data_IF_881313812375
#
_entry.id   IF_881313812375
#
_cell.length_a   1.000
_cell.length_b   1.000
_cell.length_c   1.000
_cell.angle_alpha   90.00
_cell.angle_beta   90.00
_cell.angle_gamma   90.00
#
_symmetry.space_group_name_H-M   'P 1'
#
loop_
_entity.id
_entity.type
_entity.pdbx_description
1 polymer ?
#
# COMPACT_ATOMS: atom_id res chain seq x y z
N UNK A 1 -29.98 7.00 -7.18
CA UNK A 1 -28.27 6.42 -7.46
C UNK A 1 -27.23 6.49 -6.30
N UNK A 2 -27.36 5.78 -4.84
CA UNK A 2 -25.94 7.12 -4.56
C UNK A 2 -24.82 6.37 -4.78
N UNK A 3 -24.10 6.85 -4.86
CA UNK A 3 -22.98 7.41 -5.22
C UNK A 3 -21.51 6.96 -3.79
N UNK A 4 -21.39 5.58 -3.92
CA UNK A 4 -20.79 4.70 -2.75
C UNK A 4 -19.33 5.60 -2.97
N UNK A 5 -18.60 6.48 -2.16
CA UNK A 5 -17.82 6.89 -1.62
C UNK A 5 -16.85 5.71 -1.45
N UNK A 6 -15.97 5.14 -2.46
CA UNK A 6 -14.98 4.22 -2.36
C UNK A 6 -14.26 4.36 -2.78
N UNK A 7 -12.70 5.27 -2.27
CA UNK A 7 -11.46 4.81 -2.39
C UNK A 7 -11.70 3.76 -1.04
N UNK A 8 -11.43 2.43 -1.75
CA UNK A 8 -11.51 1.01 -1.16
C UNK A 8 -10.07 1.25 -0.13
N UNK A 9 -10.33 0.57 1.19
CA UNK A 9 -9.14 0.37 1.92
C UNK A 9 -7.58 0.50 1.67
N UNK A 10 -8.17 -0.60 0.40
CA UNK A 10 -6.56 -1.26 0.07
C UNK A 10 -6.21 0.11 -1.23
N UNK A 11 -7.22 0.77 -1.75
CA UNK A 11 -6.43 2.16 -2.82
C UNK A 11 -5.92 2.89 -1.58
N UNK A 12 -6.32 3.24 -0.56
CA UNK A 12 -5.39 4.19 0.96
C UNK A 12 -4.17 3.74 1.15
N UNK A 13 -4.30 2.20 0.97
CA UNK A 13 -2.64 1.38 1.72
C UNK A 13 -1.66 1.44 0.04
N UNK A 14 -2.44 1.08 -1.31
CA UNK A 14 -1.38 1.60 -2.44
C UNK A 14 -0.59 2.95 -3.02
N UNK A 15 -2.03 3.91 -2.25
CA UNK A 15 -1.16 4.92 -2.37
C UNK A 15 -0.51 5.76 -0.86
N UNK A 16 -0.35 5.45 0.01
CA UNK A 16 0.47 5.04 1.23
C UNK A 16 1.73 4.68 0.50
N UNK A 17 1.73 3.72 0.36
CA UNK A 17 2.91 2.60 -0.12
C UNK A 17 3.54 3.54 -1.50
N UNK A 18 2.74 4.17 -2.29
CA UNK A 18 3.48 5.40 -3.55
C UNK A 18 3.91 6.19 -2.41
N UNK A 19 3.18 7.05 -1.61
CA UNK A 19 3.99 8.11 -1.28
C UNK A 19 5.70 7.29 -0.60
N UNK A 20 5.44 6.35 0.17
CA UNK A 20 6.77 6.24 0.69
C UNK A 20 7.55 5.62 0.02
N UNK A 21 7.21 4.99 -1.13
CA UNK A 21 8.72 4.84 -2.11
C UNK A 21 8.85 6.22 -2.85
N UNK A 22 8.40 7.04 -3.20
CA UNK A 22 8.83 8.48 -3.61
C UNK A 22 9.63 9.14 -2.40
N UNK A 23 8.85 9.10 -1.27
CA UNK A 23 9.87 9.60 -0.33
C UNK A 23 11.34 8.88 -0.35
N UNK A 24 11.27 7.25 -0.66
CA UNK A 24 12.74 6.79 -0.27
C UNK A 24 13.52 7.09 -1.42
N UNK A 25 12.98 7.25 -2.77
CA UNK A 25 13.65 7.82 -3.65
C UNK A 25 14.54 9.00 -3.46
N UNK A 26 13.63 9.94 -3.00
CA UNK A 26 14.70 11.08 -2.59
C UNK A 26 15.43 11.01 -1.53
N UNK A 27 15.43 10.37 -0.67
CA UNK A 27 16.40 9.74 0.67
C UNK A 27 17.55 9.20 -0.09
N UNK A 28 17.56 8.06 -0.80
CA UNK A 28 18.83 7.81 -1.70
C UNK A 28 19.24 8.83 -2.42
N UNK A 29 18.60 9.44 -2.96
CA UNK A 29 19.13 10.84 -4.50
C UNK A 29 20.12 11.52 -2.82
N UNK A 30 19.43 11.79 -2.03
CA UNK A 30 20.39 12.55 -0.88
C UNK A 30 21.38 11.78 0.20
N UNK A 31 21.70 10.99 -0.83
CA UNK A 31 22.41 9.78 -0.05
C UNK A 31 22.38 9.24 1.33
N UNK A 32 20.91 9.45 1.93
CA UNK A 32 20.40 8.87 3.31
C UNK A 32 20.10 7.43 3.10
N UNK A 33 20.95 6.45 2.44
CA UNK A 33 20.52 5.15 2.21
C UNK A 33 19.70 4.56 3.38
N UNK A 34 19.85 4.70 4.86
CA UNK A 34 19.56 4.11 5.85
C UNK A 34 18.25 4.53 5.40
N UNK A 35 17.59 5.40 5.59
CA UNK A 35 16.54 6.32 5.78
C UNK A 35 15.79 5.97 4.47
N UNK A 36 16.21 5.64 3.15
CA UNK A 36 15.59 5.19 2.35
C UNK A 36 15.19 3.43 2.32
N UNK A 37 15.88 2.57 2.63
CA UNK A 37 15.30 1.51 3.23
C UNK A 37 14.65 1.31 4.27
N UNK A 38 14.02 1.89 5.12
CA UNK A 38 12.95 2.53 5.90
C UNK A 38 12.33 2.76 5.67
N UNK A 39 12.03 3.39 4.23
CA UNK A 39 10.91 3.42 3.55
C UNK A 39 10.17 3.33 2.70
N UNK A 40 11.32 2.01 2.41
CA UNK A 40 10.57 1.16 1.24
C UNK A 40 10.52 -0.14 2.15
N UNK A 41 10.80 -0.57 3.55
CA UNK A 41 10.23 -1.14 3.69
C UNK A 41 8.66 -1.03 4.71
N UNK A 42 8.15 0.10 4.47
CA UNK A 42 7.07 0.62 5.13
C UNK A 42 6.33 0.76 4.08
N UNK A 43 6.41 0.91 2.67
CA UNK A 43 5.98 0.75 1.44
C UNK A 43 5.54 -0.50 1.07
N UNK A 44 6.05 -1.53 1.54
CA UNK A 44 6.36 -2.83 0.97
C UNK A 44 5.35 -3.27 2.43
N UNK A 45 5.39 -3.29 3.23
CA UNK A 45 3.83 -3.05 4.71
C UNK A 45 2.86 -2.88 4.62
N UNK A 46 2.70 -1.72 3.26
CA UNK A 46 1.47 -1.42 3.33
C UNK A 46 0.79 -2.15 2.06
N UNK A 47 1.65 -2.44 0.59
CA UNK A 47 1.66 -3.55 -0.29
C UNK A 47 1.56 -4.95 0.25
N UNK A 48 1.87 -5.43 1.43
CA UNK A 48 1.35 -6.75 1.72
C UNK A 48 -0.39 -6.51 2.84
N UNK A 49 -0.38 -5.78 3.49
CA UNK A 49 -1.64 -5.31 3.92
C UNK A 49 -2.78 -5.11 2.61
N UNK A 50 -2.27 -4.34 1.80
CA UNK A 50 -3.45 -4.34 0.60
C UNK A 50 -3.74 -5.18 -0.20
N UNK A 51 -2.95 -6.11 -0.45
CA UNK A 51 -2.99 -7.53 -0.61
C UNK A 51 -3.36 -8.94 0.22
N UNK A 52 -3.60 -8.69 1.37
CA UNK A 52 -4.06 -9.21 2.27
C UNK A 52 -5.88 -8.69 2.49
N UNK A 53 -6.10 -7.45 2.30
CA UNK A 53 -7.44 -7.44 1.93
C UNK A 53 -8.55 -7.80 0.58
N UNK A 54 -7.67 -8.89 -0.76
CA UNK A 54 -7.48 -9.26 -1.60
C UNK A 54 -8.15 -10.90 -1.07
N UNK A 55 -7.67 -11.33 -0.66
CA UNK A 55 -8.43 -13.05 -0.53
C UNK A 55 -9.21 -13.24 0.71
N UNK A 56 -9.82 -11.89 1.39
CA UNK A 56 -10.75 -12.33 2.33
C UNK A 56 -12.62 -12.20 1.42
N UNK A 57 -12.27 -11.24 -0.14
CA UNK A 57 -13.65 -11.13 -0.51
C UNK A 57 -13.49 -12.42 -1.61
N UNK A 58 -12.46 -12.89 -2.06
CA UNK A 58 -12.54 -14.05 -2.81
C UNK A 58 -12.92 -15.38 -1.87
N UNK A 59 -12.47 -15.35 -0.45
CA UNK A 59 -12.91 -16.51 0.27
C UNK A 59 -14.89 -16.63 0.20
N UNK A 60 -15.19 -15.55 0.41
CA UNK A 60 -16.91 -15.69 0.57
C UNK A 60 -17.34 -16.11 -0.66
N UNK A 61 -16.49 -15.89 -1.77
CA UNK A 61 -17.74 -16.55 -3.00
C UNK A 61 -17.59 -18.36 -3.41
N UNK A 62 -16.40 -18.24 -3.06
CA UNK A 62 -16.29 -19.86 -2.51
C UNK A 62 -17.00 -20.83 -1.56
N UNK A 63 -17.51 -20.32 -0.43
CA UNK A 63 -18.78 -20.24 0.32
C UNK A 63 -19.48 -20.66 0.14
N UNK A 64 -20.28 -19.95 -0.96
CA UNK A 64 -21.91 -19.86 -1.50
C UNK A 64 -22.45 -21.13 -2.29
#
# INVERSE_FOLDING_TARGET
MRTLPATSDKAKLLDKAHHFFVQAELRAKEGNLQQAAELIVCGLRCEHRAARLVPQVLQLIKSS
#
